data_IF_475623371658
#
_entry.id   IF_475623371658
#
_cell.length_a   1.000
_cell.length_b   1.000
_cell.length_c   1.000
_cell.angle_alpha   90.00
_cell.angle_beta   90.00
_cell.angle_gamma   90.00
#
_symmetry.space_group_name_H-M   'P 1'
#
loop_
_entity.id
_entity.type
_entity.pdbx_description
1 polymer ?
#
# COMPACT_ATOMS: atom_id res chain seq x y z
N UNK A 1 8.74 21.57 -10.07
CA UNK A 1 9.58 20.21 -9.60
C UNK A 1 10.70 20.45 -10.61
N UNK A 2 11.84 20.39 -10.48
CA UNK A 2 13.02 20.19 -11.58
C UNK A 2 13.14 18.68 -11.43
N UNK A 3 12.75 18.43 -12.71
CA UNK A 3 13.03 16.72 -13.03
C UNK A 3 14.72 16.29 -12.56
N UNK A 4 14.44 15.31 -12.27
CA UNK A 4 16.19 14.55 -12.03
C UNK A 4 17.02 14.09 -12.97
N UNK A 5 18.07 14.32 -12.74
CA UNK A 5 18.60 14.27 -14.12
C UNK A 5 18.48 12.45 -14.81
N UNK A 6 18.24 11.55 -13.92
CA UNK A 6 18.02 10.11 -14.45
C UNK A 6 16.32 10.25 -15.06
N UNK A 7 15.44 10.57 -14.70
CA UNK A 7 14.57 11.08 -15.00
C UNK A 7 14.67 12.28 -16.11
N UNK A 8 15.04 12.94 -16.69
CA UNK A 8 15.23 14.00 -17.40
C UNK A 8 15.85 12.61 -18.55
N UNK A 9 16.75 11.92 -18.64
CA UNK A 9 17.29 10.99 -19.66
C UNK A 9 16.56 10.00 -20.05
N UNK A 10 15.29 9.69 -18.83
CA UNK A 10 14.81 8.50 -19.37
C UNK A 10 13.47 8.86 -20.32
N UNK A 11 12.88 10.10 -19.90
CA UNK A 11 11.78 10.99 -20.30
C UNK A 11 12.41 11.04 -21.86
N UNK A 12 13.31 11.64 -22.33
CA UNK A 12 14.20 12.26 -23.58
C UNK A 12 13.93 10.99 -24.44
N UNK A 13 14.93 9.45 -23.84
CA UNK A 13 15.08 8.52 -24.58
C UNK A 13 13.76 8.01 -24.65
N UNK A 14 12.61 8.11 -24.09
CA UNK A 14 11.52 6.86 -24.66
C UNK A 14 10.49 7.67 -25.41
N UNK A 15 10.67 9.29 -25.08
CA UNK A 15 10.23 10.15 -26.02
C UNK A 15 10.38 10.18 -27.59
N UNK A 16 12.10 10.36 -27.51
CA UNK A 16 12.50 9.97 -29.10
C UNK A 16 12.24 8.76 -29.37
N UNK A 17 12.49 7.80 -28.83
CA UNK A 17 11.91 6.28 -28.94
C UNK A 17 10.80 5.93 -29.84
N UNK A 18 9.60 6.80 -29.00
CA UNK A 18 8.02 6.71 -29.10
C UNK A 18 8.01 7.13 -30.45
N UNK A 19 8.86 7.95 -31.29
CA UNK A 19 8.55 8.22 -32.31
C UNK A 19 9.83 7.41 -33.95
N UNK A 20 10.07 6.53 -33.64
CA UNK A 20 10.99 5.54 -34.35
C UNK A 20 9.84 3.94 -33.92
N UNK A 21 9.56 3.78 -32.78
CA UNK A 21 8.89 2.36 -32.18
C UNK A 21 8.55 3.16 -31.47
N UNK A 22 7.03 3.17 -31.40
CA UNK A 22 5.63 3.57 -29.95
C UNK A 22 5.71 1.40 -29.22
N UNK A 23 6.34 0.27 -30.54
CA UNK A 23 6.17 -0.79 -29.55
C UNK A 23 6.85 -0.77 -28.64
N UNK A 24 8.74 -0.51 -29.39
CA UNK A 24 9.63 -0.67 -28.25
C UNK A 24 9.45 0.43 -26.98
N UNK A 25 9.07 1.73 -26.97
CA UNK A 25 9.07 3.01 -26.64
C UNK A 25 7.86 2.43 -25.48
N UNK A 26 7.06 1.70 -25.52
CA UNK A 26 6.05 1.13 -24.73
C UNK A 26 6.12 0.12 -23.57
N UNK A 27 7.51 -0.87 -24.01
CA UNK A 27 7.83 -1.99 -23.64
C UNK A 27 8.78 -1.47 -22.50
N UNK A 28 9.66 -0.01 -23.23
CA UNK A 28 10.19 0.53 -22.26
C UNK A 28 10.01 1.36 -21.23
N UNK A 29 8.87 2.02 -21.20
CA UNK A 29 7.82 2.68 -20.34
C UNK A 29 7.49 1.91 -19.42
N UNK A 30 6.58 0.90 -19.17
CA UNK A 30 6.26 -0.65 -18.89
C UNK A 30 7.46 -1.01 -17.81
N UNK A 31 8.39 -1.02 -18.46
CA UNK A 31 10.25 -1.57 -17.53
C UNK A 31 10.63 -0.33 -16.82
N UNK A 32 10.29 0.73 -16.84
CA UNK A 32 10.79 1.87 -15.69
C UNK A 32 9.26 2.01 -14.79
N UNK A 33 7.56 2.15 -15.57
CA UNK A 33 7.08 1.89 -14.42
C UNK A 33 7.14 1.24 -13.41
N UNK A 34 7.08 -0.34 -13.32
CA UNK A 34 7.67 -1.45 -12.14
C UNK A 34 8.81 -1.46 -11.64
N UNK A 35 9.38 -0.27 -11.91
CA UNK A 35 11.21 -0.49 -11.41
C UNK A 35 10.88 0.65 -10.08
N UNK A 36 11.38 0.65 -9.33
CA UNK A 36 11.51 1.51 -8.12
C UNK A 36 13.21 2.05 -8.52
N UNK A 37 13.29 3.22 -9.10
CA UNK A 37 14.39 3.85 -8.83
C UNK A 37 15.42 4.00 -8.15
N UNK A 38 15.01 3.75 -6.68
CA UNK A 38 15.24 4.26 -5.70
C UNK A 38 14.80 3.23 -4.35
N UNK A 39 15.23 2.59 -3.63
CA UNK A 39 14.67 1.98 -2.63
C UNK A 39 14.81 2.54 -0.93
N UNK A 40 13.24 2.50 -0.48
CA UNK A 40 13.31 3.29 0.60
C UNK A 40 14.81 3.13 1.95
N UNK A 41 15.17 3.93 2.19
CA UNK A 41 16.64 3.45 2.91
C UNK A 41 16.54 3.69 4.57
N UNK A 42 16.84 2.72 5.40
CA UNK A 42 16.18 2.18 6.64
C UNK A 42 16.88 3.34 7.39
N UNK A 43 16.36 4.20 8.44
CA UNK A 43 16.44 5.24 9.13
C UNK A 43 16.86 4.60 10.51
N UNK A 44 17.95 5.09 11.16
CA UNK A 44 18.27 4.96 12.29
C UNK A 44 17.46 4.57 13.55
N UNK A 45 16.38 5.14 13.64
CA UNK A 45 15.12 5.83 14.94
C UNK A 45 14.42 4.03 14.30
N UNK A 46 14.17 3.52 12.93
CA UNK A 46 13.63 2.37 12.79
C UNK A 46 14.01 0.78 13.18
N UNK A 47 15.66 1.55 13.00
CA UNK A 47 16.10 -0.06 13.40
C UNK A 47 16.29 -0.98 14.08
N UNK A 48 16.41 -0.43 15.26
CA UNK A 48 15.81 -1.01 16.75
C UNK A 48 14.85 -1.97 16.61
N UNK A 49 13.44 -1.65 16.33
CA UNK A 49 12.30 -2.44 16.35
C UNK A 49 12.32 -3.15 15.11
N UNK A 50 13.09 -2.67 13.86
CA UNK A 50 13.01 -4.04 12.88
C UNK A 50 13.85 -5.11 13.22
N UNK A 51 15.25 -5.22 14.16
CA UNK A 51 16.08 -6.30 14.64
C UNK A 51 15.37 -7.11 15.37
N UNK A 52 14.09 -6.84 16.16
CA UNK A 52 13.16 -6.98 16.95
C UNK A 52 12.58 -8.07 16.58
N UNK A 53 12.24 -7.49 14.86
CA UNK A 53 11.28 -8.69 14.35
C UNK A 53 11.48 -9.96 13.82
N UNK A 54 10.65 -11.14 14.18
CA UNK A 54 10.83 -12.21 13.14
C UNK A 54 11.35 -12.62 11.48
N UNK A 55 12.12 -12.82 11.14
CA UNK A 55 12.61 -12.00 9.50
C UNK A 55 11.80 -13.25 9.14
N UNK A 56 11.34 -13.34 7.46
CA UNK A 56 10.32 -14.14 7.02
C UNK A 56 10.74 -14.00 5.25
N UNK A 57 10.05 -15.02 5.16
CA UNK A 57 10.44 -14.86 3.46
C UNK A 57 9.06 -15.08 3.04
N UNK A 58 8.32 -14.53 1.78
CA UNK A 58 7.11 -14.91 0.99
C UNK A 58 7.61 -15.35 -0.42
N UNK A 59 8.27 -16.47 -1.06
CA UNK A 59 8.27 -16.44 -2.30
C UNK A 59 7.09 -16.60 -3.35
N UNK A 60 7.75 -15.86 -4.30
CA UNK A 60 6.77 -15.38 -5.45
C UNK A 60 7.25 -15.84 -6.85
N UNK A 61 6.21 -15.92 -7.89
CA UNK A 61 6.88 -16.49 -9.16
C UNK A 61 7.28 -15.51 -9.75
N UNK A 62 8.31 -16.19 -10.39
CA UNK A 62 9.75 -15.30 -11.54
C UNK A 62 10.68 -15.02 -10.54
N UNK A 63 11.09 -16.22 -9.86
CA UNK A 63 11.96 -15.79 -8.87
C UNK A 63 11.99 -14.65 -7.71
N UNK A 64 11.35 -13.75 -7.54
CA UNK A 64 10.49 -13.01 -6.96
C UNK A 64 10.67 -13.17 -5.34
N UNK A 65 10.63 -12.73 -4.34
CA UNK A 65 10.17 -12.75 -2.74
C UNK A 65 10.12 -11.67 -2.67
N UNK A 66 9.57 -11.90 -1.74
CA UNK A 66 9.50 -10.45 -0.24
C UNK A 66 9.89 -10.82 0.63
N UNK A 67 10.71 -9.82 1.91
CA UNK A 67 11.07 -10.16 3.02
C UNK A 67 10.00 -9.63 3.64
N UNK A 68 9.44 -10.49 5.16
CA UNK A 68 8.23 -10.25 6.16
C UNK A 68 8.74 -10.04 7.06
N UNK A 69 7.97 -9.31 8.22
CA UNK A 69 8.63 -9.26 9.40
C UNK A 69 7.72 -9.34 9.91
N UNK A 70 7.88 -10.18 11.52
CA UNK A 70 7.24 -10.14 12.37
C UNK A 70 7.31 -9.73 13.59
N UNK A 71 6.44 -9.46 14.76
CA UNK A 71 6.38 -8.66 16.10
C UNK A 71 5.14 -9.62 16.48
N UNK A 72 5.40 -10.43 18.07
CA UNK A 72 4.38 -10.67 18.44
C UNK A 72 4.07 -12.69 18.20
N UNK A 73 3.29 -13.34 18.42
CA UNK A 73 3.26 -14.40 18.93
C UNK A 73 2.65 -15.01 17.47
N UNK A 74 1.73 -14.10 16.55
CA UNK A 74 1.25 -14.70 14.98
C UNK A 74 -0.42 -14.46 15.55
N UNK A 75 -0.60 -14.14 16.96
CA UNK A 75 -2.03 -14.14 17.15
C UNK A 75 -2.66 -12.80 16.56
N UNK A 76 -3.78 -12.75 16.53
CA UNK A 76 -4.76 -11.58 16.29
C UNK A 76 -4.10 -10.46 15.17
N UNK A 77 -3.71 -10.97 13.76
CA UNK A 77 -2.81 -10.40 13.35
C UNK A 77 -3.11 -8.84 12.72
N UNK A 78 -2.45 -8.16 12.86
CA UNK A 78 -2.67 -7.20 11.49
C UNK A 78 -1.21 -6.38 10.86
N UNK A 79 -2.06 -6.70 9.79
CA UNK A 79 -0.81 -5.96 8.82
C UNK A 79 -0.45 -5.34 7.83
N UNK A 80 0.62 -4.89 7.71
CA UNK A 80 1.04 -3.34 7.39
C UNK A 80 1.45 -3.30 6.46
N UNK A 81 1.37 -2.44 5.56
CA UNK A 81 1.61 -2.91 3.71
C UNK A 81 1.97 -1.28 3.32
N UNK A 82 3.36 -0.93 3.09
CA UNK A 82 3.96 0.31 2.45
C UNK A 82 4.32 0.40 0.83
N UNK A 83 3.96 1.63 0.76
CA UNK A 83 4.30 2.24 -1.10
C UNK A 83 5.07 2.33 -1.70
N UNK A 84 5.20 3.33 -2.93
CA UNK A 84 6.05 3.11 -3.56
C UNK A 84 7.08 3.22 -3.17
N UNK A 85 8.79 2.81 -3.91
CA UNK A 85 9.88 3.12 -3.08
C UNK A 85 10.07 3.87 -1.19
N UNK A 86 9.01 2.79 -1.03
CA UNK A 86 8.89 2.67 0.73
C UNK A 86 9.89 1.25 1.12
N UNK A 87 9.31 0.88 2.57
CA UNK A 87 9.75 -0.54 3.34
C UNK A 87 8.96 -0.62 4.37
N UNK A 88 8.67 -1.97 5.03
CA UNK A 88 8.03 -1.96 6.13
C UNK A 88 8.33 -0.86 7.27
N UNK A 89 9.35 -0.73 7.46
CA UNK A 89 9.69 -0.01 8.83
C UNK A 89 9.30 1.50 8.67
N UNK A 90 8.67 2.22 7.38
CA UNK A 90 7.73 3.02 7.54
C UNK A 90 7.05 3.39 8.33
N UNK A 91 6.09 2.56 8.25
CA UNK A 91 4.65 1.80 9.51
C UNK A 91 5.20 1.67 10.81
N UNK A 92 6.67 1.62 10.86
CA UNK A 92 6.78 1.23 12.52
C UNK A 92 6.23 1.81 13.25
N UNK A 93 5.79 3.15 13.47
CA UNK A 93 5.15 3.99 14.65
C UNK A 93 4.22 3.08 14.86
N UNK A 94 3.31 2.14 14.09
CA UNK A 94 1.95 1.64 14.46
C UNK A 94 2.43 0.57 15.39
N UNK A 95 3.71 -0.76 15.38
CA UNK A 95 3.60 -1.54 15.91
C UNK A 95 4.24 -1.30 17.53
N UNK A 96 4.45 -0.65 17.81
CA UNK A 96 4.38 -1.08 19.23
C UNK A 96 2.97 -0.47 19.84
N UNK A 97 1.93 0.05 19.49
CA UNK A 97 0.82 0.41 19.84
C UNK A 97 -0.19 -0.68 19.79
N UNK A 98 0.01 -1.05 18.79
CA UNK A 98 -0.95 -2.65 18.13
C UNK A 98 0.12 -4.22 19.02
N UNK A 99 0.90 -4.18 19.89
CA UNK A 99 1.16 -4.67 20.40
C UNK A 99 1.25 -4.74 21.70
N UNK A 100 0.83 -3.43 22.46
CA UNK A 100 0.51 -3.20 23.63
C UNK A 100 -0.90 -3.56 23.94
N UNK A 101 -1.76 -3.91 22.84
CA UNK A 101 -3.24 -3.65 22.67
C UNK A 101 -3.65 -4.91 21.99
N UNK A 102 -2.61 -6.23 22.42
CA UNK A 102 -2.60 -7.59 22.22
C UNK A 102 -2.65 -8.24 20.87
N UNK A 103 -2.14 -7.21 19.94
CA UNK A 103 -2.08 -7.21 18.53
C UNK A 103 -0.29 -8.10 17.88
N UNK A 104 -0.47 -9.00 17.21
CA UNK A 104 0.66 -8.96 16.27
C UNK A 104 0.88 -7.97 14.76
N UNK A 105 2.24 -8.04 14.71
CA UNK A 105 1.94 -7.02 13.42
C UNK A 105 3.08 -7.93 12.61
N UNK A 106 2.51 -8.15 11.23
CA UNK A 106 2.91 -8.68 9.96
C UNK A 106 2.80 -7.23 9.24
N UNK A 107 4.50 -6.96 8.84
CA UNK A 107 4.95 -6.20 7.53
C UNK A 107 5.93 -7.04 6.42
N UNK A 108 6.14 -6.22 5.33
CA UNK A 108 7.08 -6.97 4.59
C UNK A 108 7.56 -5.73 3.68
N UNK A 109 8.75 -6.47 2.88
CA UNK A 109 8.87 -5.52 1.80
C UNK A 109 8.62 -5.86 0.63
N UNK A 110 8.22 -5.52 -0.42
CA UNK A 110 7.88 -5.99 -1.68
C UNK A 110 9.17 -6.22 -2.16
N UNK A 111 8.76 -6.91 -3.75
CA UNK A 111 10.22 -7.16 -4.22
C UNK A 111 10.78 -5.95 -5.04
N UNK A 112 12.20 -5.87 -4.94
CA UNK A 112 13.02 -4.25 -5.24
C UNK A 112 12.71 -3.28 -4.39
N UNK A 113 11.85 -3.48 -3.36
CA UNK A 113 12.22 -2.75 -2.15
C UNK A 113 12.57 -3.06 -0.76
N UNK A 114 13.27 -2.02 0.06
CA UNK A 114 13.63 -2.43 1.28
C UNK A 114 14.76 -3.30 1.04
N UNK A 115 14.82 -4.56 2.22
CA UNK A 115 15.81 -5.89 1.98
C UNK A 115 15.35 -6.82 1.03
N UNK A 116 14.29 -6.85 0.79
CA UNK A 116 13.72 -7.81 -1.02
C UNK A 116 14.22 -7.76 -1.77
N UNK A 117 15.01 -8.45 -2.46
CA UNK A 117 15.63 -8.49 -3.81
C UNK A 117 15.12 -8.32 -5.35
N UNK A 118 15.33 -8.57 -6.41
CA UNK A 118 14.69 -7.85 -7.75
C UNK A 118 14.89 -6.71 -8.08
N UNK A 119 14.53 -6.13 -9.51
CA UNK A 119 14.56 -5.09 -9.71
C UNK A 119 13.25 -4.24 -10.13
N UNK A 120 12.20 -5.65 -10.01
CA UNK A 120 10.65 -4.91 -10.00
C UNK A 120 9.65 -5.52 -8.99
N UNK A 121 8.61 -4.74 -9.52
CA UNK A 121 7.29 -4.83 -8.60
C UNK A 121 5.94 -4.36 -9.26
N UNK A 122 4.78 -5.11 -8.89
CA UNK A 122 3.88 -4.69 -9.45
C UNK A 122 2.79 -4.87 -8.24
N UNK A 123 1.86 -4.28 -8.63
CA UNK A 123 0.75 -4.82 -8.15
C UNK A 123 0.18 -5.85 -7.43
N UNK A 124 0.57 -7.10 -8.65
CA UNK A 124 0.51 -8.10 -8.83
C UNK A 124 1.05 -8.88 -7.87
N UNK A 125 2.35 -8.49 -7.21
CA UNK A 125 3.10 -9.10 -6.44
C UNK A 125 2.49 -8.54 -5.14
N UNK A 126 2.74 -7.47 -4.72
CA UNK A 126 1.42 -7.41 -3.48
C UNK A 126 0.44 -7.99 -3.18
N UNK A 127 -0.95 -8.19 -4.01
CA UNK A 127 -1.78 -9.33 -4.13
C UNK A 127 -1.08 -10.49 -3.82
N UNK A 128 -0.12 -10.77 -4.47
CA UNK A 128 0.46 -12.29 -4.23
C UNK A 128 0.85 -12.45 -2.69
N UNK A 129 1.86 -11.72 -2.25
CA UNK A 129 2.43 -11.32 -0.46
C UNK A 129 1.27 -11.11 -0.03
N UNK A 130 0.49 -10.33 0.09
CA UNK A 130 -1.29 -10.40 0.86
C UNK A 130 -2.06 -11.52 1.17
N UNK A 131 -2.02 -12.68 -0.12
CA UNK A 131 -2.22 -13.71 -0.21
C UNK A 131 -2.01 -14.84 0.88
N UNK A 132 -0.60 -14.75 0.57
CA UNK A 132 0.24 -15.23 0.94
C UNK A 132 0.16 -15.66 3.06
N UNK A 133 0.44 -14.06 3.18
CA UNK A 133 0.55 -13.97 4.93
C UNK A 133 -1.27 -13.94 4.85
N UNK A 134 -2.25 -13.90 4.32
CA UNK A 134 -3.47 -14.71 4.67
C UNK A 134 -3.85 -15.94 4.79
N UNK A 135 -2.80 -16.53 4.02
CA UNK A 135 -2.95 -18.02 4.44
C UNK A 135 -2.15 -18.63 5.07
N UNK A 136 -1.13 -17.70 5.38
CA UNK A 136 -0.01 -18.56 6.64
C UNK A 136 -0.88 -17.66 8.43
N UNK A 137 -1.02 -16.31 8.27
CA UNK A 137 -1.62 -15.98 9.63
C UNK A 137 -3.89 -15.87 9.72
N UNK A 138 -3.91 -16.36 8.57
CA UNK A 138 -5.49 -16.28 8.91
C UNK A 138 -6.01 -14.83 8.41
N UNK A 139 -7.44 -14.74 9.20
CA UNK A 139 -8.02 -13.15 8.94
C UNK A 139 -7.09 -12.00 9.91
N UNK A 140 -6.89 -11.21 8.90
CA UNK A 140 -6.53 -10.05 9.72
C UNK A 140 -7.40 -9.10 10.82
N UNK A 141 -6.90 -8.99 11.82
CA UNK A 141 -8.14 -8.07 12.77
C UNK A 141 -8.18 -6.48 12.08
N UNK A 142 -6.88 -6.60 11.22
CA UNK A 142 -6.47 -4.98 11.02
C UNK A 142 -5.67 -4.94 9.86
N UNK A 143 -5.82 -4.32 8.70
CA UNK A 143 -5.02 -4.14 7.28
C UNK A 143 -4.63 -2.32 7.77
N UNK A 144 -3.31 -2.08 7.34
CA UNK A 144 -3.13 -0.41 6.94
C UNK A 144 -2.35 -0.47 6.29
N UNK A 145 -2.91 -0.29 4.93
CA UNK A 145 -2.13 0.28 4.16
C UNK A 145 -1.34 1.71 3.47
N UNK A 146 -0.32 2.09 2.83
CA UNK A 146 -0.33 3.63 3.03
C UNK A 146 -0.06 3.08 1.32
N UNK A 147 0.01 4.38 0.18
CA UNK A 147 0.13 5.23 -0.77
C UNK A 147 -0.42 3.92 -2.19
N UNK A 148 0.34 3.52 -2.79
CA UNK A 148 -0.04 2.15 -3.75
C UNK A 148 -0.38 0.83 -2.60
N UNK A 149 0.15 1.05 -1.55
CA UNK A 149 0.16 -0.17 -0.91
C UNK A 149 -1.34 -0.72 -1.06
N UNK A 150 -2.16 0.38 -0.83
CA UNK A 150 -3.43 0.41 -0.52
C UNK A 150 -4.41 -0.26 -2.02
N UNK A 151 -3.50 0.03 -3.08
CA UNK A 151 -4.55 -0.78 -3.99
C UNK A 151 -3.86 -2.16 -4.13
N UNK A 152 -2.83 -2.30 -3.99
CA UNK A 152 -2.21 -4.16 -3.77
C UNK A 152 -3.29 -4.59 -2.93
N UNK A 153 -3.29 -3.91 -1.30
CA UNK A 153 -4.10 -4.68 -0.53
C UNK A 153 -5.68 -4.84 -1.15
N UNK A 154 -5.96 -3.78 -1.52
CA UNK A 154 -7.72 -4.24 -2.01
C UNK A 154 -7.44 -5.44 -3.00
N UNK A 155 -6.40 -4.89 -3.81
CA UNK A 155 -6.78 -6.32 -4.99
C UNK A 155 -6.15 -7.85 -4.02
N UNK A 156 -5.70 -7.81 -3.13
CA UNK A 156 -5.83 -9.04 -2.35
C UNK A 156 -7.13 -9.52 -1.84
N UNK A 157 -8.03 -7.94 -1.02
CA UNK A 157 -9.09 -7.86 -0.44
C UNK A 157 -9.94 -9.03 -1.71
N UNK A 158 -9.92 -8.28 -2.27
CA UNK A 158 -10.98 -8.66 -4.05
C UNK A 158 -11.05 -10.10 -4.45
N UNK A 159 -9.47 -11.01 -4.14
CA UNK A 159 -9.37 -11.98 -4.13
C UNK A 159 -9.09 -13.17 -2.93
N UNK A 160 -10.32 -12.94 -2.11
CA UNK A 160 -10.44 -13.43 -0.85
C UNK A 160 -9.55 -13.25 -0.03
N UNK A 161 -8.70 -12.26 0.20
CA UNK A 161 -8.05 -11.94 1.69
C UNK A 161 -9.72 -11.22 2.41
N UNK A 162 -9.67 -11.83 4.05
CA UNK A 162 -10.48 -11.02 4.26
C UNK A 162 -9.36 -10.34 5.84
N UNK A 163 -10.03 -9.42 6.11
CA UNK A 163 -9.83 -7.91 7.24
C UNK A 163 -10.88 -7.63 7.45
N UNK A 164 -10.86 -7.24 8.86
CA UNK A 164 -11.93 -7.15 9.98
C UNK A 164 -11.88 -5.83 9.83
N UNK A 165 -11.04 -5.02 9.60
CA UNK A 165 -10.71 -3.44 9.72
C UNK A 165 -9.69 -2.93 8.39
N UNK A 166 -9.85 -1.89 7.70
CA UNK A 166 -9.41 -1.50 6.74
C UNK A 166 -8.70 -0.32 7.08
N UNK A 167 -7.74 0.36 7.20
CA UNK A 167 -6.82 1.55 7.23
C UNK A 167 -6.00 2.13 5.83
N UNK A 168 -6.27 3.27 5.51
CA UNK A 168 -5.97 3.52 3.94
C UNK A 168 -5.13 4.88 4.29
N UNK A 169 -4.20 5.06 4.14
CA UNK A 169 -3.34 6.33 4.53
C UNK A 169 -2.91 6.74 3.40
N UNK A 170 -2.78 8.15 2.84
CA UNK A 170 -2.50 8.69 1.75
C UNK A 170 -2.46 7.56 0.44
N UNK A 171 -3.69 7.06 0.24
CA UNK A 171 -3.96 5.80 -0.54
C UNK A 171 -4.53 6.15 -1.86
N UNK A 172 -4.20 5.72 -2.98
CA UNK A 172 -4.78 5.84 -4.19
C UNK A 172 -6.34 5.11 -4.57
N UNK A 173 -6.72 5.64 -5.28
CA UNK A 173 -8.20 5.15 -5.54
C UNK A 173 -8.22 4.35 -6.54
N UNK A 174 -7.64 4.68 -8.03
CA UNK A 174 -7.28 4.56 -9.28
C UNK A 174 -6.09 4.08 -9.70
N UNK A 175 -6.17 2.59 -10.33
CA UNK A 175 -4.75 2.22 -10.78
C UNK A 175 -4.51 3.38 -12.34
N UNK A 176 -5.33 3.62 -12.69
CA UNK A 176 -5.20 4.97 -13.76
C UNK A 176 -4.44 6.17 -13.32
N UNK A 177 -4.97 6.40 -12.18
CA UNK A 177 -4.28 8.10 -11.30
C UNK A 177 -2.40 7.31 -11.00
N UNK A 178 -1.65 6.21 -10.99
CA UNK A 178 -0.34 5.64 -11.12
C UNK A 178 0.09 6.07 -12.45
N UNK A 179 -0.73 5.56 -13.27
CA UNK A 179 0.04 5.51 -15.03
C UNK A 179 -0.52 7.42 -15.39
N UNK A 180 -1.08 8.38 -14.63
CA UNK A 180 -1.18 9.58 -14.92
C UNK A 180 -0.27 10.50 -14.44
N UNK A 181 -0.15 10.18 -13.33
CA UNK A 181 1.42 10.72 -12.19
C UNK A 181 2.83 9.89 -12.98
N UNK A 182 2.72 8.68 -13.13
CA UNK A 182 3.95 8.46 -13.79
C UNK A 182 4.06 9.29 -15.35
N UNK A 183 3.49 9.67 -15.94
CA UNK A 183 3.11 10.11 -17.50
C UNK A 183 3.80 11.39 -17.30
N UNK A 184 2.89 12.20 -15.99
CA UNK A 184 3.54 13.53 -15.73
C UNK A 184 4.68 13.54 -15.37
N UNK A 185 5.07 12.66 -14.30
CA UNK A 185 6.71 12.84 -14.16
C UNK A 185 7.64 13.12 -14.72
N UNK A 186 7.51 11.93 -15.54
CA UNK A 186 8.42 11.40 -17.22
C UNK A 186 8.19 12.17 -18.28
N UNK A 187 7.22 13.56 -18.06
CA UNK A 187 6.52 14.31 -19.07
C UNK A 187 6.35 13.21 -20.55
N UNK A 188 5.51 12.40 -20.30
CA UNK A 188 5.83 11.50 -21.33
C UNK A 188 4.08 11.62 -22.47
N UNK A 189 4.44 11.78 -24.00
CA UNK A 189 3.63 12.33 -24.35
C UNK A 189 2.42 11.17 -24.49
N UNK A 190 1.34 11.76 -24.52
CA UNK A 190 0.08 10.80 -24.85
C UNK A 190 0.06 9.65 -26.26
N UNK A 191 0.75 9.52 -26.95
CA UNK A 191 1.14 8.32 -28.07
C UNK A 191 1.74 7.40 -27.19
N UNK A 192 2.87 7.61 -26.29
CA UNK A 192 3.44 6.58 -25.62
C UNK A 192 2.76 5.90 -24.31
N UNK A 193 1.76 7.22 -23.37
CA UNK A 193 1.10 7.11 -22.35
C UNK A 193 -0.14 5.90 -22.66
N UNK A 194 -0.54 5.79 -24.39
CA UNK A 194 -1.52 4.96 -24.72
C UNK A 194 -0.62 3.79 -24.59
N UNK A 195 0.60 3.59 -25.08
CA UNK A 195 1.46 2.26 -26.01
C UNK A 195 2.04 2.09 -23.93
N UNK A 196 1.79 2.00 -23.14
CA UNK A 196 1.90 1.76 -21.51
C UNK A 196 1.33 1.52 -21.15
N UNK A 197 -0.31 2.09 -21.52
CA UNK A 197 -1.28 1.33 -20.82
C UNK A 197 -1.60 -0.01 -21.86
N UNK A 198 -1.44 -0.05 -23.10
CA UNK A 198 -1.39 -1.65 -23.87
C UNK A 198 -0.39 -2.05 -23.32
N UNK A 199 0.40 -2.14 -22.36
CA UNK A 199 1.83 -3.12 -22.19
C UNK A 199 1.17 -3.19 -20.59
N UNK A 200 0.59 -2.36 -19.72
CA UNK A 200 0.19 -2.46 -18.60
C UNK A 200 -1.20 -3.87 -18.77
N UNK A 201 -2.43 -3.63 -19.68
CA UNK A 201 -3.50 -4.37 -19.95
C UNK A 201 -2.32 -6.02 -20.47
N UNK A 202 -1.73 -5.69 -21.10
CA UNK A 202 -1.09 -7.70 -21.72
C UNK A 202 -0.61 -7.77 -21.15
N UNK A 203 0.34 -7.44 -19.68
CA UNK A 203 1.51 -8.20 -19.25
C UNK A 203 0.38 -8.35 -17.55
N UNK A 204 0.13 -7.39 -17.05
CA UNK A 204 -0.72 -7.55 -15.54
C UNK A 204 -1.96 -8.14 -15.81
N UNK A 205 -2.66 -7.84 -17.08
CA UNK A 205 -4.54 -7.74 -17.05
C UNK A 205 -4.71 -8.55 -17.69
N UNK A 206 -3.85 -10.08 -18.65
CA UNK A 206 -4.63 -10.29 -20.08
C UNK A 206 -5.76 -10.64 -19.89
N UNK A 207 -6.93 -10.95 -19.40
CA UNK A 207 -7.76 -11.09 -19.20
C UNK A 207 -9.33 -10.55 -19.03
N UNK A 208 -8.80 -8.66 -18.94
CA UNK A 208 -9.18 -7.74 -19.25
C UNK A 208 -9.90 -7.21 -20.43
N UNK A 209 -10.93 -6.67 -20.85
CA UNK A 209 -11.46 -6.40 -22.12
C UNK A 209 -10.67 -4.90 -22.40
N UNK A 210 -10.41 -4.45 -23.42
CA UNK A 210 -9.47 -3.26 -23.95
C UNK A 210 -9.93 -1.89 -23.57
N UNK A 211 -11.05 -1.70 -22.82
CA UNK A 211 -11.71 -0.36 -22.64
C UNK A 211 -11.86 -0.67 -21.36
N UNK A 212 -11.76 -1.63 -20.85
CA UNK A 212 -11.97 -1.71 -18.62
C UNK A 212 -10.64 -1.36 -18.14
N UNK A 213 -11.02 -0.13 -17.51
CA UNK A 213 -9.63 0.24 -16.32
C UNK A 213 -9.07 -0.87 -15.41
N UNK A 214 -8.05 -1.43 -15.28
CA UNK A 214 -8.00 -2.51 -14.98
C UNK A 214 -8.15 -2.42 -13.43
N UNK A 215 -8.23 -1.12 -12.87
CA UNK A 215 -8.33 -1.17 -11.43
C UNK A 215 -9.06 -0.29 -10.70
N UNK A 216 -10.11 -0.39 -10.28
CA UNK A 216 -10.52 1.39 -9.04
C UNK A 216 -10.95 1.05 -7.29
N UNK A 217 -10.55 1.20 -6.99
CA UNK A 217 -11.37 0.72 -5.54
C UNK A 217 -12.78 1.35 -5.31
N UNK A 218 -13.67 2.08 -6.27
CA UNK A 218 -15.02 2.23 -6.24
C UNK A 218 -15.73 1.12 -6.89
N UNK A 219 -15.12 0.67 -7.39
CA UNK A 219 -15.91 -1.19 -7.52
C UNK A 219 -15.76 -1.94 -6.85
N UNK A 220 -15.04 -1.61 -5.42
CA UNK A 220 -14.83 -3.08 -5.00
C UNK A 220 -15.89 -2.62 -3.47
N UNK A 221 -16.74 -1.72 -3.75
CA UNK A 221 -17.59 -1.40 -2.91
C UNK A 221 -18.53 -2.95 -2.15
N UNK A 222 -19.14 -3.89 -2.97
CA UNK A 222 -19.72 -4.74 -3.37
C UNK A 222 -19.17 -6.07 -2.27
N UNK A 223 -17.28 -6.12 -2.97
CA UNK A 223 -16.83 -7.39 -2.18
C UNK A 223 -15.97 -7.12 -0.86
N UNK A 224 -15.65 -5.88 -0.81
CA UNK A 224 -14.68 -5.50 0.67
C UNK A 224 -15.49 -4.68 1.74
N UNK A 225 -16.27 -5.89 2.60
CA UNK A 225 -17.59 -5.78 3.03
C UNK A 225 -16.71 -4.81 4.70
N UNK A 226 -15.73 -4.99 4.87
CA UNK A 226 -14.68 -4.01 6.07
C UNK A 226 -15.05 -2.97 6.22
N UNK A 227 -15.52 -1.80 7.62
CA UNK A 227 -15.69 -0.82 7.69
C UNK A 227 -13.91 -0.51 7.65
N UNK A 228 -13.87 1.22 7.00
CA UNK A 228 -12.65 1.23 6.62
C UNK A 228 -12.59 2.99 7.33
N UNK A 229 -11.24 3.22 7.26
CA UNK A 229 -10.71 4.45 7.92
C UNK A 229 -10.05 5.20 7.08
N UNK A 230 -10.08 6.14 6.01
CA UNK A 230 -9.63 7.20 4.72
C UNK A 230 -8.49 8.19 5.64
N UNK A 231 -7.14 8.32 6.07
CA UNK A 231 -7.05 8.99 6.08
C UNK A 231 -5.86 9.59 5.03
N UNK A 232 -6.33 11.14 4.56
CA UNK A 232 -5.49 11.77 4.04
C UNK A 232 -4.60 13.09 4.35
N UNK A 233 -3.44 13.99 3.75
CA UNK A 233 -2.94 14.99 3.99
C UNK A 233 -3.72 16.15 2.55
N UNK A 234 -4.31 17.16 3.13
CA UNK A 234 -4.69 17.92 2.57
C UNK A 234 -3.09 18.58 1.41
N UNK A 235 -2.24 18.64 1.57
CA UNK A 235 -1.16 19.38 1.71
C UNK A 235 0.05 17.93 0.43
N UNK A 236 -1.37 17.00 0.69
CA UNK A 236 -0.36 15.65 0.22
C UNK A 236 0.22 16.16 -1.66
N UNK A 237 1.42 16.13 -1.87
CA UNK A 237 1.59 16.43 -2.98
C UNK A 237 2.06 15.29 -4.05
N UNK A 238 1.91 14.16 -3.71
CA UNK A 238 2.09 12.75 -4.17
C UNK A 238 1.21 12.45 -4.72
N UNK A 239 0.30 12.20 -3.59
CA UNK A 239 -1.02 11.53 -4.29
C UNK A 239 -1.84 12.88 -3.49
N UNK A 240 -3.13 13.26 -4.49
CA UNK A 240 -3.82 14.41 -4.21
C UNK A 240 -4.95 13.67 -2.88
N UNK A 241 -5.41 14.67 -2.35
CA UNK A 241 -6.40 14.30 -1.74
C UNK A 241 -7.53 14.02 -1.43
N UNK A 242 -7.83 14.04 -3.36
CA UNK A 242 -9.07 13.73 -4.18
C UNK A 242 -9.46 12.99 -4.06
N UNK A 243 -8.03 11.72 -3.81
CA UNK A 243 -8.28 10.19 -3.83
C UNK A 243 -9.07 9.48 -2.85
N UNK A 244 -8.13 10.45 -1.45
CA UNK A 244 -8.92 9.82 -0.35
C UNK A 244 -10.25 10.19 -0.50
N UNK A 245 -10.69 11.10 -0.96
CA UNK A 245 -12.30 11.52 -0.88
C UNK A 245 -13.29 10.87 -1.44
N UNK A 246 -12.50 10.40 -2.97
CA UNK A 246 -13.09 9.71 -3.88
C UNK A 246 -13.44 7.94 -3.20
N UNK A 247 -12.10 7.49 -2.12
CA UNK A 247 -12.17 5.94 -1.76
C UNK A 247 -13.49 6.59 -0.61
N UNK A 248 -13.32 7.02 0.35
CA UNK A 248 -14.75 7.41 1.34
C UNK A 248 -16.08 7.50 0.57
N UNK A 249 -15.80 8.54 -0.39
CA UNK A 249 -16.70 8.34 -0.77
C UNK A 249 -17.88 7.30 -1.52
N UNK A 250 -17.24 6.41 -1.85
CA UNK A 250 -17.41 5.30 -2.90
C UNK A 250 -17.80 4.01 -1.33
N UNK A 251 -17.12 4.08 -0.62
CA UNK A 251 -17.78 3.45 0.16
C UNK A 251 -18.59 3.92 1.43
N UNK A 252 -19.09 5.14 1.50
CA UNK A 252 -20.24 5.67 2.16
C UNK A 252 -19.98 5.29 3.57
N UNK A 253 -21.38 5.26 4.48
CA UNK A 253 -21.07 4.97 5.66
C UNK A 253 -20.30 4.13 6.52
N UNK A 254 -20.16 3.20 5.42
CA UNK A 254 -18.82 2.22 5.79
C UNK A 254 -17.32 2.94 6.11
N UNK A 255 -16.89 4.08 5.10
CA UNK A 255 -16.10 4.72 5.53
C UNK A 255 -16.04 6.01 6.74
N UNK A 256 -14.87 5.82 7.44
CA UNK A 256 -15.10 7.02 8.21
C UNK A 256 -13.62 8.32 7.16
N UNK A 257 -13.87 9.63 6.76
CA UNK A 257 -12.78 10.18 6.15
C UNK A 257 -11.73 10.51 7.60
N UNK A 258 -10.50 10.67 7.37
CA UNK A 258 -9.96 12.41 8.26
C UNK A 258 -9.40 12.85 7.47
N UNK A 259 -8.68 14.38 7.28
CA UNK A 259 -8.04 14.86 6.74
C UNK A 259 -7.40 15.86 7.91
N UNK A 260 -5.86 15.30 7.23
CA UNK A 260 -5.29 16.13 8.16
C UNK A 260 -4.22 17.38 6.80
N UNK A 261 -3.45 18.67 7.68
CA UNK A 261 -2.85 19.32 7.20
C UNK A 261 -1.71 19.81 7.19
N UNK A 262 -0.86 19.81 6.46
CA UNK A 262 1.13 20.08 6.83
C UNK A 262 1.49 18.81 7.00
N UNK A 263 1.34 17.77 6.97
CA UNK A 263 1.97 16.58 6.98
C UNK A 263 2.45 16.21 5.96
N UNK A 264 1.74 16.18 4.96
CA UNK A 264 2.62 15.46 3.61
C UNK A 264 2.06 14.48 3.28
N UNK A 265 2.58 13.51 2.53
CA UNK A 265 2.57 12.02 2.30
C UNK A 265 3.70 11.55 2.86
N UNK A 266 4.32 11.61 3.43
CA UNK A 266 5.13 10.74 4.44
C UNK A 266 5.19 10.83 5.67
N UNK A 267 4.90 12.08 6.01
CA UNK A 267 5.30 12.73 7.81
C UNK A 267 3.76 12.13 8.46
N UNK A 268 2.73 11.99 7.58
CA UNK A 268 1.68 11.55 8.08
C UNK A 268 1.55 10.11 8.98
N UNK A 269 2.74 9.12 8.23
CA UNK A 269 3.02 7.90 8.99
C UNK A 269 3.24 8.00 10.47
N UNK A 270 3.81 8.86 10.98
CA UNK A 270 4.96 8.78 12.15
C UNK A 270 3.96 10.19 13.30
N UNK A 271 2.89 10.84 12.63
CA UNK A 271 2.37 11.92 13.47
C UNK A 271 1.24 11.32 14.55
N UNK A 272 1.49 11.36 15.90
CA UNK A 272 1.09 11.39 16.65
C UNK A 272 -0.37 10.73 16.74
N UNK A 273 -1.34 11.74 16.33
CA UNK A 273 -2.88 11.80 16.66
C UNK A 273 -2.96 10.86 15.78
N UNK A 274 -2.52 10.73 14.32
CA UNK A 274 -2.93 10.13 12.94
C UNK A 274 -2.41 8.33 13.59
N UNK A 275 -1.55 8.33 14.17
CA UNK A 275 -1.22 6.82 15.01
C UNK A 275 -2.01 6.76 15.98
N UNK A 276 -2.16 7.66 16.50
CA UNK A 276 -3.47 7.34 17.69
C UNK A 276 -5.26 6.90 17.01
N UNK A 277 -5.66 7.89 16.57
CA UNK A 277 -7.13 7.96 15.61
C UNK A 277 -6.51 6.01 14.78
N UNK A 278 -5.60 5.69 14.27
CA UNK A 278 -5.62 4.53 13.24
C UNK A 278 -5.68 3.42 14.87
N UNK A 279 -4.79 3.42 15.93
CA UNK A 279 -4.89 2.17 16.82
C UNK A 279 -6.26 2.04 17.56
N UNK A 280 -6.92 3.20 17.72
CA UNK A 280 -8.28 3.35 18.45
C UNK A 280 -8.96 2.86 17.21
N UNK A 281 -9.14 3.04 15.60
CA UNK A 281 -9.82 2.42 15.04
C UNK A 281 -9.73 0.73 14.77
N UNK A 282 -8.35 0.67 14.44
CA UNK A 282 -8.37 -1.29 14.45
C UNK A 282 -8.52 -1.41 15.71
N UNK A 283 -7.46 -1.33 16.91
CA UNK A 283 -8.01 -2.02 17.98
C UNK A 283 -8.13 -0.97 19.34
N UNK A 284 -9.06 -0.55 19.19
CA UNK A 284 -9.63 0.19 20.64
C UNK A 284 -9.59 -0.70 21.91
N UNK A 285 -9.27 0.02 22.57
CA UNK A 285 -8.88 -0.28 23.88
C UNK A 285 -10.29 -1.15 24.94
N UNK A 286 -10.61 -1.56 25.54
CA UNK A 286 -11.41 -2.39 26.07
C UNK A 286 -12.02 -0.59 27.47
N UNK A 287 -12.80 -0.24 26.93
CA UNK A 287 -13.14 0.65 28.60
C UNK A 287 -13.24 -0.32 29.86
N UNK A 288 -12.63 1.06 30.45
CA UNK A 288 -12.52 0.81 31.87
C UNK A 288 -13.73 0.18 32.33
N UNK A 289 -14.73 0.43 32.18
CA UNK A 289 -16.15 0.18 32.42
C UNK A 289 -16.34 -1.66 32.58
N UNK A 290 -15.83 -1.83 31.79
CA UNK A 290 -15.96 -3.83 31.89
C UNK A 290 -14.91 -4.66 32.73
N UNK A 291 -14.27 -3.91 33.27
CA UNK A 291 -13.20 -4.80 34.09
C UNK A 291 -13.83 -4.82 35.53
N UNK A 292 -15.28 -4.13 35.76
CA UNK A 292 -15.68 -3.76 37.07
C UNK A 292 -17.20 -5.29 37.04
N UNK A 293 -17.56 -5.24 36.01
CA UNK A 293 -19.01 -6.43 36.36
C UNK A 293 -18.25 -7.83 36.24
N UNK A 294 -16.78 -7.74 35.85
CA UNK A 294 -16.66 -9.27 36.03
C UNK A 294 -15.62 -9.65 37.12
N UNK A 295 -15.33 -8.88 38.03
CA UNK A 295 -15.08 -9.05 39.55
C UNK A 295 -15.92 -9.10 40.39
N UNK A 296 -17.18 -8.48 39.85
CA UNK A 296 -18.16 -8.91 40.66
C UNK A 296 -18.78 -10.05 40.76
N UNK A 297 -19.05 -11.25 40.24
CA UNK A 297 -19.31 -12.46 39.38
C UNK A 297 -18.47 -13.77 40.26
N UNK A 298 -17.96 -13.57 40.45
CA UNK A 298 -16.37 -14.28 40.81
C UNK A 298 -16.62 -14.70 42.88
N UNK A 299 -17.33 -13.76 43.27
CA UNK A 299 -17.72 -13.84 44.73
C UNK A 299 -19.03 -14.19 45.67
N UNK A 300 -19.66 -14.69 44.74
CA UNK A 300 -21.02 -15.32 45.07
C UNK A 300 -21.04 -16.71 45.25
#
# INVERSE_FOLDING_TARGET
>A
MSMKPVEAVASTTLNALSLVSGRLAGKGAFALFHMPLVRGRLRSSERALLDEAHVGRVELGGGKHAVTYRWGDGGSPVLLVHGWQSRASRLSAFVPGLLERGHSVVAFDAPAHGEAGGRGTTILDYRDIVTALHTEYGVFDGLIAHSMGVLGSFFGLRNGVVARKVVTISGVCDFDYLVEEFSAELRVRDRLKARLHDEIRVRLFPDLPRDEVPFSLTDMTGTVRAPLLVIHDEDDTRIRADQGRRIAGAFGDRARLVLTNGLGHRRILGDEEVVRTVLDFVAPRPHAADGAEVRAAVLD
#
